data_IF_463126839899
#
_entry.id   IF_463126839899
#
_cell.length_a   1.000
_cell.length_b   1.000
_cell.length_c   1.000
_cell.angle_alpha   90.00
_cell.angle_beta   90.00
_cell.angle_gamma   90.00
#
_symmetry.space_group_name_H-M   'P 1'
#
loop_
_entity.id
_entity.type
_entity.pdbx_description
1 polymer ?
#
# COMPACT_ATOMS: atom_id res chain seq x y z
N UNK A 1 -11.75 33.08 72.30
CA UNK A 1 -12.16 32.24 71.37
C UNK A 1 -12.39 33.04 70.01
N UNK A 2 -11.97 32.51 68.46
CA UNK A 2 -11.52 31.12 68.12
C UNK A 2 -10.63 31.61 66.54
N UNK A 3 -9.54 31.05 66.42
CA UNK A 3 -8.80 31.59 65.30
C UNK A 3 -10.04 30.98 64.29
N UNK A 4 -10.28 31.14 63.32
CA UNK A 4 -10.77 30.19 62.58
C UNK A 4 -9.67 30.05 61.22
N UNK A 5 -9.31 28.83 61.70
CA UNK A 5 -8.45 28.21 60.74
C UNK A 5 -8.91 28.12 59.09
N UNK A 6 -8.56 29.07 58.49
CA UNK A 6 -8.20 29.61 56.85
C UNK A 6 -7.50 28.53 56.19
N UNK A 7 -6.80 27.34 56.72
CA UNK A 7 -6.25 26.37 56.38
C UNK A 7 -7.26 25.14 56.14
N UNK A 8 -8.33 25.26 56.60
CA UNK A 8 -9.22 24.05 56.68
C UNK A 8 -10.37 24.53 55.37
N UNK A 9 -10.23 26.05 54.98
CA UNK A 9 -10.96 26.44 53.69
C UNK A 9 -10.51 26.53 52.51
N UNK A 10 -8.90 26.38 52.51
CA UNK A 10 -7.64 26.42 51.80
C UNK A 10 -7.91 24.88 51.30
N UNK A 11 -8.09 23.92 52.14
CA UNK A 11 -8.04 22.57 51.85
C UNK A 11 -9.35 21.85 50.86
N UNK A 12 -10.36 22.63 51.18
CA UNK A 12 -11.57 22.28 50.28
C UNK A 12 -11.64 22.57 49.03
N UNK A 13 -11.20 23.65 48.41
CA UNK A 13 -10.84 24.24 47.30
C UNK A 13 -9.71 23.20 46.28
N UNK A 14 -9.23 22.43 47.06
CA UNK A 14 -7.85 21.06 46.45
C UNK A 14 -8.45 19.93 46.03
N UNK A 15 -9.87 19.74 47.27
CA UNK A 15 -10.45 18.50 46.83
C UNK A 15 -11.78 18.90 45.93
N UNK A 16 -12.37 19.38 45.55
CA UNK A 16 -13.55 19.45 44.57
C UNK A 16 -12.79 19.53 43.05
N UNK A 17 -12.02 19.97 43.07
CA UNK A 17 -11.57 19.54 41.55
C UNK A 17 -11.41 18.00 41.27
N UNK A 18 -12.37 17.88 40.76
CA UNK A 18 -12.33 16.72 39.95
C UNK A 18 -11.93 16.85 38.45
N UNK A 19 -10.62 15.90 39.18
CA UNK A 19 -9.69 16.08 37.45
C UNK A 19 -10.32 14.95 36.97
N UNK A 20 -10.97 15.00 35.77
CA UNK A 20 -11.34 13.43 34.83
C UNK A 20 -10.11 13.24 34.28
N UNK A 21 -8.97 11.92 34.39
CA UNK A 21 -8.57 11.96 33.87
C UNK A 21 -8.79 11.09 32.58
N UNK A 22 -9.77 11.98 32.11
CA UNK A 22 -10.26 10.48 30.74
C UNK A 22 -8.33 10.37 29.63
N UNK A 23 -7.99 8.75 30.32
CA UNK A 23 -7.06 8.01 30.42
C UNK A 23 -8.04 7.66 28.62
N UNK A 24 -8.11 7.87 27.42
CA UNK A 24 -8.12 6.93 26.46
C UNK A 24 -7.21 5.90 26.55
N UNK A 25 -8.45 4.71 26.52
CA UNK A 25 -8.36 3.34 26.70
C UNK A 25 -6.99 2.94 25.04
N UNK A 26 -7.35 3.97 24.33
CA UNK A 26 -6.61 3.62 23.09
C UNK A 26 -5.90 5.09 22.84
N UNK A 27 -4.32 4.49 23.05
CA UNK A 27 -3.50 5.87 22.42
C UNK A 27 -3.95 6.62 20.88
N UNK A 28 -4.23 7.99 21.03
CA UNK A 28 -4.74 8.63 19.52
C UNK A 28 -3.92 8.04 18.74
N UNK A 29 -3.73 7.80 17.43
CA UNK A 29 -2.97 8.35 16.19
C UNK A 29 -1.86 9.24 16.38
N UNK A 30 -0.39 8.95 16.53
CA UNK A 30 0.79 9.59 16.16
C UNK A 30 0.54 10.76 15.75
N UNK A 31 1.35 11.75 15.84
CA UNK A 31 1.63 11.93 13.96
C UNK A 31 3.05 11.81 13.96
N UNK A 32 3.56 11.83 12.26
CA UNK A 32 4.46 11.13 12.07
C UNK A 32 5.89 11.90 12.77
N UNK A 33 6.75 10.91 13.13
CA UNK A 33 8.15 11.45 13.70
C UNK A 33 9.47 11.32 11.87
N UNK A 34 9.87 12.18 12.04
CA UNK A 34 11.16 12.23 11.44
C UNK A 34 12.74 11.09 11.89
N UNK A 35 12.43 10.19 11.29
CA UNK A 35 14.04 9.53 11.41
C UNK A 35 14.80 9.13 10.93
N UNK A 36 16.53 9.81 11.08
CA UNK A 36 17.32 9.28 10.61
C UNK A 36 17.59 8.16 10.47
N UNK A 37 18.17 7.17 9.22
CA UNK A 37 18.49 6.13 9.07
C UNK A 37 19.92 6.01 8.63
N UNK A 38 20.36 7.21 8.34
CA UNK A 38 21.69 6.97 7.75
C UNK A 38 22.38 8.50 7.11
N UNK A 39 23.52 8.90 7.24
CA UNK A 39 24.16 10.16 6.48
C UNK A 39 24.33 11.36 7.68
N UNK A 40 24.83 12.23 7.04
CA UNK A 40 24.93 14.05 8.17
C UNK A 40 24.70 15.14 7.58
N UNK A 41 23.93 14.90 6.14
CA UNK A 41 23.91 16.00 5.42
C UNK A 41 22.68 17.09 6.00
N UNK A 42 22.52 18.28 5.38
CA UNK A 42 21.58 19.18 5.77
C UNK A 42 20.24 19.06 4.57
N UNK A 43 20.76 18.20 3.49
CA UNK A 43 19.92 17.88 2.45
C UNK A 43 20.08 16.50 2.76
N UNK A 44 17.91 16.42 2.57
CA UNK A 44 17.30 14.52 3.14
C UNK A 44 17.02 14.02 1.71
N UNK A 45 17.13 12.70 1.70
CA UNK A 45 16.34 11.88 0.37
C UNK A 45 15.11 10.96 1.75
N UNK A 46 14.25 10.80 1.14
CA UNK A 46 12.91 10.39 2.03
C UNK A 46 13.18 8.63 1.31
N UNK A 47 13.02 8.04 2.48
CA UNK A 47 12.27 6.77 2.27
C UNK A 47 11.60 6.17 2.09
N UNK A 48 10.78 6.34 1.63
CA UNK A 48 9.19 5.61 1.14
C UNK A 48 9.20 4.09 1.42
N UNK A 49 8.43 3.16 1.87
CA UNK A 49 8.22 2.07 1.71
C UNK A 49 6.75 1.08 2.16
N UNK A 50 6.80 0.44 1.02
CA UNK A 50 5.87 0.27 0.36
C UNK A 50 5.60 -1.23 0.14
N UNK A 51 5.22 -1.97 1.64
CA UNK A 51 5.49 -3.37 1.52
C UNK A 51 4.08 -4.09 1.72
N UNK A 52 3.77 -5.15 1.91
CA UNK A 52 2.31 -5.96 1.66
C UNK A 52 1.45 -6.10 0.70
N UNK A 53 0.26 -6.71 1.07
CA UNK A 53 -0.64 -5.70 0.09
C UNK A 53 -1.74 -4.59 0.11
N UNK A 54 -1.48 -3.72 -0.92
CA UNK A 54 -1.98 -2.47 -1.22
C UNK A 54 -3.16 -2.61 -1.30
N UNK A 55 -3.92 -1.72 -0.39
CA UNK A 55 -4.97 -1.99 0.11
C UNK A 55 -6.06 -0.17 0.92
N UNK A 56 -6.63 -0.32 0.73
CA UNK A 56 -7.95 1.32 1.69
C UNK A 56 -7.99 0.72 2.70
N UNK A 57 -8.11 -0.78 3.04
CA UNK A 57 -8.38 -1.18 4.38
C UNK A 57 -7.46 -0.71 5.75
N UNK A 58 -8.10 -0.59 6.60
CA UNK A 58 -7.03 -0.61 7.72
C UNK A 58 -6.24 -1.96 8.18
N UNK A 59 -5.12 -2.12 7.95
CA UNK A 59 -4.58 -3.47 8.99
C UNK A 59 -4.74 -3.58 10.51
N UNK A 60 -5.64 -4.55 11.14
CA UNK A 60 -5.95 -5.35 12.25
C UNK A 60 -5.00 -6.20 12.15
N UNK A 61 -3.90 -6.19 13.27
CA UNK A 61 -3.42 -7.75 13.62
C UNK A 61 -4.47 -7.85 15.17
N UNK A 62 -4.54 -9.11 15.10
CA UNK A 62 -5.94 -9.92 15.64
C UNK A 62 -6.28 -9.21 17.38
N UNK A 63 -7.24 -9.51 17.19
CA UNK A 63 -8.26 -8.54 18.71
C UNK A 63 -8.38 -7.11 18.33
N UNK A 64 -8.43 -6.38 17.75
CA UNK A 64 -8.89 -5.10 17.45
C UNK A 64 -7.59 -4.29 18.56
N UNK A 65 -6.75 -4.16 19.27
CA UNK A 65 -6.08 -3.60 20.11
C UNK A 65 -5.12 -2.36 19.17
N UNK A 66 -5.29 -2.29 18.02
CA UNK A 66 -4.12 -1.68 17.55
C UNK A 66 -4.12 -1.04 16.15
N UNK A 67 -5.09 0.29 16.16
CA UNK A 67 -5.59 0.97 14.87
C UNK A 67 -4.28 1.58 14.01
N UNK A 68 -3.90 0.73 13.38
CA UNK A 68 -3.28 1.03 11.86
C UNK A 68 -3.70 1.76 10.92
N UNK A 69 -3.51 3.05 10.55
CA UNK A 69 -3.86 3.40 9.50
C UNK A 69 -3.80 2.42 7.92
N UNK A 70 -4.80 2.96 7.48
CA UNK A 70 -4.07 2.20 5.71
C UNK A 70 -3.01 2.41 4.97
N UNK A 71 -2.51 1.91 4.15
CA UNK A 71 -1.20 2.36 3.26
C UNK A 71 -1.24 3.60 2.66
N UNK A 72 -2.71 3.33 2.02
CA UNK A 72 -3.05 4.93 1.36
C UNK A 72 -2.90 5.68 1.99
N UNK A 73 -3.41 5.93 3.53
CA UNK A 73 -3.69 7.15 4.06
C UNK A 73 -1.90 7.36 4.54
N UNK A 74 -1.27 6.73 4.73
CA UNK A 74 0.21 6.62 5.10
C UNK A 74 0.60 7.04 4.27
N UNK A 75 0.95 6.71 3.05
CA UNK A 75 1.15 7.41 1.90
C UNK A 75 1.22 8.65 1.62
N UNK A 76 -0.18 9.11 1.74
CA UNK A 76 -1.04 10.43 2.00
C UNK A 76 -0.07 11.69 2.94
N UNK A 77 -0.12 10.89 3.92
CA UNK A 77 0.59 11.79 5.64
C UNK A 77 2.06 11.99 5.45
N UNK A 78 2.53 10.78 4.76
CA UNK A 78 4.16 10.98 4.45
C UNK A 78 4.75 12.08 3.45
N UNK A 79 3.84 12.05 2.56
CA UNK A 79 4.20 12.79 1.20
C UNK A 79 3.86 14.34 1.39
N UNK A 80 2.57 14.52 2.30
CA UNK A 80 2.00 16.18 2.98
C UNK A 80 3.43 16.46 4.12
N UNK A 81 3.93 16.11 5.00
CA UNK A 81 4.97 15.95 5.47
C UNK A 81 6.53 16.32 4.84
N UNK A 82 6.47 16.02 3.72
CA UNK A 82 7.58 15.80 2.81
C UNK A 82 7.72 17.58 2.33
N UNK A 83 6.39 17.63 1.58
CA UNK A 83 5.78 18.81 0.68
C UNK A 83 6.00 19.70 1.90
N UNK A 84 5.92 19.70 3.52
CA UNK A 84 6.56 21.04 4.22
C UNK A 84 8.05 21.10 4.31
N UNK A 85 8.97 20.12 3.95
CA UNK A 85 10.18 20.24 4.28
C UNK A 85 11.02 19.72 3.07
N UNK A 86 11.52 21.49 3.00
CA UNK A 86 12.04 22.31 1.40
C UNK A 86 13.31 21.12 1.41
N UNK A 87 14.46 20.70 2.89
CA UNK A 87 15.15 19.74 2.23
C UNK A 87 15.67 18.57 1.93
N UNK A 88 14.23 18.04 1.35
CA UNK A 88 13.85 17.00 1.04
C UNK A 88 13.91 16.75 -0.76
N UNK A 89 15.04 16.56 -1.10
CA UNK A 89 15.45 17.25 -2.46
C UNK A 89 15.17 15.76 -3.82
N UNK A 90 15.35 14.44 -3.26
CA UNK A 90 14.86 13.01 -3.48
C UNK A 90 13.75 11.98 -2.57
N UNK A 91 13.63 11.03 -3.54
CA UNK A 91 12.28 10.13 -3.14
C UNK A 91 12.96 8.60 -3.40
N UNK A 92 13.34 8.09 -2.58
CA UNK A 92 13.44 6.45 -2.58
C UNK A 92 12.13 5.82 -2.37
N UNK A 93 11.80 4.61 -3.39
CA UNK A 93 10.56 4.25 -2.99
C UNK A 93 11.03 2.79 -2.81
N UNK A 94 11.21 2.20 -1.87
CA UNK A 94 11.39 0.74 -1.38
C UNK A 94 10.32 0.22 -1.41
N UNK A 95 9.93 -0.87 -2.50
CA UNK A 95 8.92 -1.94 -2.84
C UNK A 95 8.69 -3.06 -2.39
N UNK A 96 7.79 -4.07 -1.77
CA UNK A 96 7.91 -5.52 -1.48
C UNK A 96 6.78 -6.01 -1.29
N UNK A 97 5.65 -5.83 -2.06
CA UNK A 97 4.33 -6.17 -2.90
C UNK A 97 3.81 -6.85 -3.85
N UNK A 98 2.78 -7.89 -3.87
CA UNK A 98 2.28 -8.54 -4.56
C UNK A 98 1.64 -7.82 -5.59
N UNK A 99 1.01 -6.34 -5.11
CA UNK A 99 0.35 -6.15 -5.62
C UNK A 99 -1.17 -5.74 -4.38
N UNK A 100 -2.25 -5.55 -4.87
CA UNK A 100 -3.71 -5.18 -4.18
C UNK A 100 -4.89 -4.56 -5.06
N UNK A 101 -5.59 -3.96 -4.30
CA UNK A 101 -6.79 -3.34 -4.94
C UNK A 101 -6.42 -2.08 -6.14
N UNK A 102 -7.12 -2.10 -7.05
CA UNK A 102 -6.90 -1.57 -8.43
C UNK A 102 -6.93 -0.08 -7.64
N UNK A 103 -7.75 0.69 -7.25
CA UNK A 103 -8.08 1.59 -6.47
C UNK A 103 -6.55 2.28 -5.53
N UNK A 104 -6.67 1.58 -4.40
CA UNK A 104 -5.69 2.33 -3.70
C UNK A 104 -4.92 1.95 -4.02
N UNK A 105 -4.05 1.03 -5.28
CA UNK A 105 -3.07 1.12 -6.09
C UNK A 105 -2.86 2.76 -6.84
N UNK A 106 -3.70 2.87 -7.42
CA UNK A 106 -3.98 3.72 -8.52
C UNK A 106 -3.86 5.72 -7.68
N UNK A 107 -4.54 5.41 -6.36
CA UNK A 107 -4.48 6.99 -5.31
C UNK A 107 -2.87 6.41 -5.36
N UNK A 108 -2.16 5.51 -4.79
CA UNK A 108 -1.06 5.71 -4.24
C UNK A 108 0.06 6.10 -5.38
N UNK A 109 0.14 5.51 -7.06
CA UNK A 109 0.35 6.41 -7.52
C UNK A 109 -0.33 7.84 -8.34
N UNK A 110 -1.06 8.31 -7.85
CA UNK A 110 -1.47 9.24 -8.48
C UNK A 110 -0.62 10.70 -7.38
N UNK A 111 -1.08 10.29 -6.01
CA UNK A 111 -0.17 10.50 -4.95
C UNK A 111 0.91 11.48 -5.52
N UNK A 112 1.82 10.36 -5.87
CA UNK A 112 3.63 10.37 -5.83
C UNK A 112 3.84 11.11 -7.08
N UNK A 113 2.96 11.16 -8.32
CA UNK A 113 2.65 11.66 -9.24
C UNK A 113 2.28 13.43 -8.97
N UNK A 114 1.67 13.42 -8.47
CA UNK A 114 1.49 14.82 -7.70
C UNK A 114 2.64 15.87 -6.85
N UNK A 115 3.00 15.13 -5.80
CA UNK A 115 4.31 15.05 -5.23
C UNK A 115 5.35 15.48 -6.63
N UNK A 116 5.68 14.67 -6.68
CA UNK A 116 6.50 14.87 -8.43
C UNK A 116 6.47 15.72 -9.22
N UNK A 117 5.17 15.77 -9.56
CA UNK A 117 5.13 17.16 -10.27
C UNK A 117 4.84 18.10 -9.51
N UNK A 118 4.60 18.94 -8.71
CA UNK A 118 4.94 19.88 -7.43
C UNK A 118 6.01 19.74 -7.60
N UNK A 119 7.13 19.60 -6.70
CA UNK A 119 8.68 19.64 -6.05
C UNK A 119 9.20 19.05 -7.12
N UNK A 120 9.04 18.73 -8.48
CA UNK A 120 10.33 18.75 -9.35
C UNK A 120 11.10 17.40 -8.37
N UNK A 121 11.16 17.05 -7.55
CA UNK A 121 11.89 15.89 -7.03
C UNK A 121 12.59 14.61 -7.96
N UNK A 122 13.36 13.82 -7.66
CA UNK A 122 13.77 12.91 -8.54
C UNK A 122 13.09 11.87 -7.91
N UNK A 123 12.33 10.90 -8.48
CA UNK A 123 12.10 9.40 -7.65
C UNK A 123 12.81 8.45 -8.11
N UNK A 124 13.23 7.41 -6.83
CA UNK A 124 13.76 6.43 -7.81
C UNK A 124 13.14 5.05 -6.80
N UNK A 125 12.68 4.08 -7.76
CA UNK A 125 11.82 2.85 -7.42
C UNK A 125 12.90 1.86 -7.11
N UNK A 126 13.24 1.21 -5.63
CA UNK A 126 14.03 -0.18 -5.28
C UNK A 126 12.87 -1.58 -4.97
N UNK A 127 13.00 -2.24 -6.12
CA UNK A 127 12.06 -3.51 -6.02
C UNK A 127 12.88 -4.51 -5.23
N UNK A 128 12.28 -4.84 -4.33
CA UNK A 128 12.93 -5.70 -3.18
C UNK A 128 12.46 -7.51 -3.40
N UNK A 129 12.01 -8.01 -2.41
CA UNK A 129 11.97 -9.66 -2.57
C UNK A 129 10.72 -9.92 -3.86
N UNK A 130 9.39 -8.99 -3.31
CA UNK A 130 8.63 -8.85 -5.09
C UNK A 130 8.20 -7.40 -4.91
N UNK A 131 7.64 -7.06 -6.26
CA UNK A 131 6.90 -6.02 -6.62
C UNK A 131 6.19 -6.77 -8.27
N UNK A 132 5.44 -6.65 -7.89
CA UNK A 132 4.54 -7.79 -9.04
C UNK A 132 2.93 -6.89 -8.87
N UNK A 133 2.49 -6.86 -9.98
CA UNK A 133 1.27 -5.72 -10.37
C UNK A 133 0.86 -4.63 -9.95
N UNK A 134 0.40 -4.58 -8.83
CA UNK A 134 0.12 -3.25 -8.34
C UNK A 134 1.74 -3.01 -7.44
N UNK A 135 2.37 -3.13 -6.92
CA UNK A 135 3.41 -2.98 -7.34
C UNK A 135 4.65 -2.50 -7.86
N UNK A 136 4.36 -3.21 -9.33
CA UNK A 136 4.86 -2.55 -10.21
C UNK A 136 4.25 -1.49 -11.13
N UNK A 137 2.98 -1.41 -11.21
CA UNK A 137 2.36 -0.26 -11.19
C UNK A 137 2.82 1.12 -10.21
N UNK A 138 2.60 0.81 -9.28
CA UNK A 138 3.70 2.15 -8.22
C UNK A 138 4.81 2.47 -8.77
N UNK A 139 5.80 1.43 -8.73
CA UNK A 139 7.10 1.81 -9.52
C UNK A 139 7.07 2.81 -10.87
N UNK A 140 6.00 2.48 -11.66
CA UNK A 140 6.06 3.23 -12.76
C UNK A 140 5.90 4.71 -12.93
N UNK A 141 6.20 5.09 -11.71
CA UNK A 141 6.21 6.98 -10.96
C UNK A 141 7.31 6.97 -11.45
N UNK A 142 8.53 6.08 -11.23
CA UNK A 142 9.78 6.66 -11.08
C UNK A 142 10.17 6.93 -11.94
N UNK A 143 11.71 7.61 -12.10
CA UNK A 143 12.37 8.45 -13.18
C UNK A 143 13.47 6.83 -12.94
N UNK A 144 14.05 6.33 -12.47
CA UNK A 144 14.49 4.92 -12.62
C UNK A 144 13.92 4.13 -11.55
N UNK A 145 14.00 2.62 -11.98
CA UNK A 145 13.63 1.19 -11.21
C UNK A 145 15.10 0.75 -11.02
N UNK A 146 15.25 0.73 -10.17
CA UNK A 146 15.98 -0.81 -9.61
C UNK A 146 15.57 -1.86 -8.86
N UNK A 147 15.84 -3.34 -9.23
CA UNK A 147 15.91 -4.09 -8.66
C UNK A 147 16.70 -5.00 -8.48
N UNK A 148 16.57 -5.69 -6.81
CA UNK A 148 16.96 -6.49 -6.21
C UNK A 148 17.43 -7.67 -7.37
N UNK A 149 18.63 -8.05 -6.93
CA UNK A 149 18.78 -9.40 -7.74
C UNK A 149 18.07 -10.86 -7.72
N UNK A 150 17.24 -10.75 -6.74
CA UNK A 150 16.13 -11.93 -6.44
C UNK A 150 14.94 -11.25 -6.37
N UNK A 151 14.80 -10.23 -7.13
CA UNK A 151 13.66 -9.54 -7.14
C UNK A 151 12.99 -10.26 -8.16
N UNK A 152 10.95 -10.56 -7.57
CA UNK A 152 9.70 -11.07 -8.76
C UNK A 152 9.25 -9.62 -9.34
N UNK A 153 9.13 -9.45 -10.19
CA UNK A 153 8.29 -8.29 -10.61
C UNK A 153 7.37 -8.47 -11.75
N UNK A 154 6.89 -7.83 -12.64
CA UNK A 154 5.86 -8.21 -13.49
C UNK A 154 4.23 -8.31 -13.51
N UNK A 155 3.88 -9.60 -13.71
CA UNK A 155 2.51 -9.52 -13.36
C UNK A 155 1.13 -8.34 -13.98
N UNK A 156 1.66 -7.89 -14.71
CA UNK A 156 0.89 -6.61 -15.29
C UNK A 156 -1.00 -7.42 -16.04
N UNK A 157 -1.63 -6.90 -15.29
CA UNK A 157 -2.77 -7.62 -15.05
C UNK A 157 -3.97 -7.58 -13.99
N UNK A 158 -5.00 -7.60 -14.86
CA UNK A 158 -5.97 -7.62 -13.53
C UNK A 158 -6.99 -9.09 -13.33
N UNK A 159 -7.20 -9.01 -12.05
CA UNK A 159 -8.46 -10.41 -11.76
C UNK A 159 -8.99 -9.93 -10.90
N UNK A 160 -10.21 -10.65 -10.79
CA UNK A 160 -11.87 -10.39 -9.83
C UNK A 160 -11.75 -12.00 -9.71
N UNK A 161 -11.80 -12.63 -8.62
CA UNK A 161 -12.36 -13.78 -8.11
C UNK A 161 -13.76 -13.82 -6.88
N UNK A 162 -14.30 -14.98 -7.84
CA UNK A 162 -15.01 -15.21 -7.31
C UNK A 162 -15.69 -16.87 -6.14
N UNK A 163 -15.90 -16.86 -5.50
CA UNK A 163 -16.55 -18.27 -5.32
C UNK A 163 -17.36 -18.72 -5.45
N UNK A 164 -18.14 -19.75 -5.69
CA UNK A 164 -19.58 -19.85 -6.03
C UNK A 164 -19.59 -21.44 -4.97
N UNK A 165 -20.60 -20.89 -3.59
CA UNK A 165 -20.52 -21.71 -2.86
C UNK A 165 -22.75 -22.64 -2.91
N UNK A 166 -22.81 -22.27 -4.07
CA UNK A 166 -24.71 -22.76 -4.27
C UNK A 166 -24.59 -24.22 -3.94
N UNK A 167 -23.49 -24.91 -4.94
CA UNK A 167 -23.70 -26.77 -4.40
C UNK A 167 -23.49 -26.70 -3.29
N UNK A 168 -22.33 -26.24 -2.17
CA UNK A 168 -21.88 -26.66 -0.99
C UNK A 168 -23.47 -26.42 -0.04
N UNK A 169 -24.14 -24.77 -0.28
CA UNK A 169 -25.00 -24.88 0.66
C UNK A 169 -26.18 -25.55 0.48
N UNK A 170 -27.08 -25.32 -0.64
CA UNK A 170 -28.13 -26.92 -1.26
C UNK A 170 -27.28 -28.11 -0.48
N UNK A 171 -26.23 -28.93 -1.05
CA UNK A 171 -25.50 -30.02 0.43
C UNK A 171 -25.81 -30.04 1.65
N UNK A 172 -25.93 -28.85 2.53
CA UNK A 172 -26.19 -28.97 3.52
C UNK A 172 -28.12 -28.30 4.27
N UNK A 173 -28.28 -28.61 2.83
CA UNK A 173 -30.53 -27.88 3.30
C UNK A 173 -30.17 -26.22 3.38
N UNK A 174 -29.29 -25.38 2.70
CA UNK A 174 -29.63 -23.80 2.61
C UNK A 174 -30.01 -23.80 1.49
N UNK A 175 -30.89 -23.42 1.58
CA UNK A 175 -31.34 -22.70 -0.21
C UNK A 175 -31.43 -20.60 0.03
N UNK A 176 -31.01 -20.60 -0.96
CA UNK A 176 -30.61 -18.85 -1.07
C UNK A 176 -31.82 -18.54 -1.73
N UNK A 177 -33.06 -17.06 -1.49
CA UNK A 177 -33.89 -16.53 -2.23
C UNK A 177 -33.81 -15.48 -2.55
N UNK A 178 -33.45 -14.60 -3.93
CA UNK A 178 -32.87 -13.41 -4.06
C UNK A 178 -34.03 -12.69 -4.40
N UNK A 179 -34.89 -12.08 -4.41
CA UNK A 179 -35.59 -10.95 -4.68
C UNK A 179 -35.42 -9.67 -5.15
N UNK A 180 -35.07 -9.46 -6.49
CA UNK A 180 -34.26 -8.29 -6.56
C UNK A 180 -35.46 -7.63 -7.71
N UNK A 181 -34.64 -6.05 -7.73
CA UNK A 181 -35.29 -5.20 -8.86
C UNK A 181 -34.99 -5.28 -10.10
N UNK A 182 -33.83 -5.68 -10.72
CA UNK A 182 -33.08 -6.00 -11.67
C UNK A 182 -32.44 -6.97 -12.24
N UNK A 183 -32.81 -7.49 -13.32
CA UNK A 183 -31.87 -9.00 -13.18
C UNK A 183 -30.17 -9.07 -12.86
N UNK A 184 -29.43 -8.08 -12.95
CA UNK A 184 -28.23 -7.97 -12.62
C UNK A 184 -28.24 -7.44 -11.29
N UNK A 185 -28.92 -7.20 -11.21
CA UNK A 185 -28.32 -6.56 -9.23
C UNK A 185 -27.99 -7.56 -8.51
N UNK A 186 -27.89 -8.74 -8.37
CA UNK A 186 -26.73 -9.72 -7.89
C UNK A 186 -26.14 -10.58 -8.58
N UNK A 187 -25.47 -9.17 -9.54
CA UNK A 187 -24.24 -9.88 -10.72
C UNK A 187 -23.20 -9.95 -9.24
N UNK A 188 -22.18 -10.99 -9.47
CA UNK A 188 -21.36 -11.72 -8.39
C UNK A 188 -21.96 -12.49 -7.30
N UNK A 189 -23.37 -12.27 -7.26
CA UNK A 189 -23.48 -13.33 -6.45
C UNK A 189 -22.97 -14.79 -5.63
N UNK A 190 -22.45 -15.13 -4.89
CA UNK A 190 -21.30 -16.32 -4.44
C UNK A 190 -22.46 -17.67 -4.77
N UNK A 191 -23.97 -17.56 -4.18
CA UNK A 191 -24.62 -18.41 -4.41
C UNK A 191 -25.20 -18.91 -5.35
N UNK A 192 -25.06 -18.27 -6.35
CA UNK A 192 -25.16 -18.81 -7.91
C UNK A 192 -24.02 -18.76 -9.12
N UNK A 193 -24.22 -19.38 -10.17
CA UNK A 193 -22.95 -18.94 -11.45
C UNK A 193 -23.47 -17.60 -12.09
N UNK A 194 -22.85 -17.42 -12.40
CA UNK A 194 -22.34 -16.32 -13.21
C UNK A 194 -23.05 -16.41 -14.82
N UNK A 195 -23.69 -15.91 -15.22
CA UNK A 195 -24.46 -15.94 -16.66
C UNK A 195 -23.56 -15.36 -17.84
N UNK A 196 -23.58 -15.98 -18.95
CA UNK A 196 -22.33 -15.20 -19.82
C UNK A 196 -22.06 -14.04 -19.80
N UNK A 197 -23.56 -13.22 -20.15
CA UNK A 197 -23.77 -11.75 -20.28
C UNK A 197 -23.13 -11.04 -19.26
N UNK A 198 -23.32 -11.58 -18.06
CA UNK A 198 -22.38 -11.39 -16.58
C UNK A 198 -21.33 -11.19 -16.47
N UNK A 199 -20.74 -12.48 -17.01
CA UNK A 199 -19.29 -12.25 -17.34
C UNK A 199 -18.56 -11.47 -18.37
N UNK A 200 -19.35 -11.24 -19.54
CA UNK A 200 -18.74 -10.20 -20.58
C UNK A 200 -18.89 -9.05 -19.66
N UNK A 201 -19.87 -8.69 -19.27
CA UNK A 201 -20.10 -6.95 -18.03
C UNK A 201 -18.77 -6.85 -17.39
N UNK A 202 -18.39 -8.15 -16.34
CA UNK A 202 -16.93 -8.44 -15.64
C UNK A 202 -15.74 -8.13 -16.34
N UNK A 203 -16.13 -8.91 -17.49
CA UNK A 203 -14.77 -8.68 -18.04
C UNK A 203 -14.87 -7.73 -19.19
N UNK A 204 -15.36 -6.50 -19.84
CA UNK A 204 -15.34 -5.32 -19.72
C UNK A 204 -14.61 -4.32 -19.02
N UNK A 205 -15.28 -4.26 -18.00
CA UNK A 205 -14.34 -3.98 -16.64
C UNK A 205 -13.26 -4.32 -16.37
N UNK A 206 -12.41 -5.31 -16.53
CA UNK A 206 -11.43 -5.84 -16.53
C UNK A 206 -10.64 -5.74 -17.21
N UNK A 207 -10.57 -5.27 -18.65
CA UNK A 207 -10.09 -5.27 -20.04
C UNK A 207 -9.77 -3.67 -19.90
N UNK A 208 -10.76 -2.64 -19.57
CA UNK A 208 -10.56 -1.13 -18.72
C UNK A 208 -9.69 -0.90 -17.88
N UNK A 209 -9.72 -1.37 -16.79
CA UNK A 209 -8.79 -1.47 -15.90
C UNK A 209 -7.40 -1.99 -16.15
N UNK A 210 -7.18 -3.00 -17.02
CA UNK A 210 -6.07 -3.58 -17.68
C UNK A 210 -5.37 -2.43 -18.57
N UNK A 211 -5.91 -2.19 -19.62
CA UNK A 211 -5.65 -0.66 -20.54
C UNK A 211 -5.12 0.06 -19.82
N UNK A 212 -6.11 0.50 -18.63
CA UNK A 212 -5.17 1.92 -17.57
C UNK A 212 -3.87 1.42 -17.02
N UNK A 213 -3.56 -0.04 -16.91
CA UNK A 213 -2.40 -0.23 -16.27
C UNK A 213 -1.41 -0.24 -17.53
N UNK A 214 -1.46 -0.46 -18.44
CA UNK A 214 -0.87 -0.71 -20.12
C UNK A 214 -0.36 0.53 -20.24
N UNK A 215 -1.35 1.33 -19.58
CA UNK A 215 -0.91 3.13 -19.82
C UNK A 215 -0.34 4.27 -19.09
N UNK A 216 -0.35 3.22 -17.78
CA UNK A 216 0.65 4.13 -16.91
C UNK A 216 1.83 2.93 -16.77
N UNK A 217 2.32 1.84 -17.05
CA UNK A 217 3.44 1.34 -17.80
C UNK A 217 3.96 2.20 -18.93
N UNK A 218 3.15 2.12 -19.76
CA UNK A 218 3.92 3.41 -21.27
C UNK A 218 3.97 4.44 -21.24
N UNK A 219 3.64 5.19 -19.93
CA UNK A 219 3.94 6.49 -19.47
C UNK A 219 5.10 6.48 -18.61
N UNK A 220 5.69 5.57 -17.61
CA UNK A 220 6.64 5.25 -16.86
C UNK A 220 7.74 5.18 -18.16
N UNK A 221 7.56 4.31 -19.30
CA UNK A 221 8.40 3.71 -20.19
C UNK A 221 8.81 3.66 -21.43
N UNK A 222 7.78 4.79 -22.13
CA UNK A 222 7.76 4.88 -23.51
C UNK A 222 9.07 5.17 -23.86
N UNK A 223 10.27 5.89 -23.07
CA UNK A 223 11.65 6.31 -23.77
C UNK A 223 12.24 4.56 -24.28
N UNK A 224 11.90 3.48 -23.75
CA UNK A 224 12.67 2.42 -23.90
C UNK A 224 11.34 1.36 -24.49
N UNK A 225 10.19 1.58 -24.53
CA UNK A 225 9.13 0.54 -24.95
C UNK A 225 8.05 1.31 -25.89
N UNK A 226 7.45 0.81 -26.89
CA UNK A 226 6.49 1.04 -27.16
C UNK A 226 5.26 0.25 -26.95
N UNK A 227 4.04 1.42 -27.18
CA UNK A 227 2.40 0.79 -26.22
C UNK A 227 2.51 -0.89 -26.48
N UNK A 228 2.73 -1.54 -27.89
CA UNK A 228 2.11 -2.76 -28.38
C UNK A 228 3.60 -3.67 -28.02
N UNK A 229 4.60 -3.31 -27.29
CA UNK A 229 5.40 -4.42 -26.73
C UNK A 229 5.31 -4.11 -25.30
N UNK A 230 5.04 -3.13 -24.65
CA UNK A 230 4.36 -3.20 -23.32
C UNK A 230 2.85 -4.37 -23.56
N UNK A 231 2.37 -3.64 -24.73
CA UNK A 231 0.74 -5.27 -24.44
C UNK A 231 1.23 -6.51 -24.53
N UNK A 232 2.78 -6.67 -25.07
CA UNK A 232 2.72 -8.20 -25.49
C UNK A 232 3.52 -8.88 -23.21
N UNK A 233 4.30 -7.73 -23.12
CA UNK A 233 4.48 -8.21 -21.38
C UNK A 233 3.48 -8.11 -20.48
N UNK A 234 2.02 -6.93 -20.91
CA UNK A 234 1.14 -7.12 -20.21
C UNK A 234 0.02 -8.44 -19.99
N UNK A 235 0.70 -9.75 -20.20
CA UNK A 235 -0.26 -10.83 -20.36
C UNK A 235 -0.59 -11.66 -18.44
N UNK A 236 0.10 -10.94 -17.85
CA UNK A 236 0.11 -11.33 -16.30
C UNK A 236 1.25 -12.30 -15.82
N UNK A 237 1.98 -12.71 -16.68
CA UNK A 237 3.22 -13.63 -16.54
C UNK A 237 4.03 -12.62 -15.36
N UNK A 238 4.86 -12.99 -14.67
CA UNK A 238 6.25 -12.54 -13.93
C UNK A 238 7.48 -12.75 -14.24
N UNK A 239 8.57 -12.14 -14.05
CA UNK A 239 10.19 -11.90 -14.62
C UNK A 239 10.51 -11.70 -13.33
N UNK A 240 12.02 -12.53 -13.14
CA UNK A 240 12.93 -12.45 -12.77
C UNK A 240 13.39 -10.93 -12.83
N UNK A 241 14.51 -10.37 -11.70
CA UNK A 241 15.33 -9.06 -12.09
C UNK A 241 16.34 -9.28 -13.62
N UNK A 242 17.01 -10.21 -13.99
CA UNK A 242 17.39 -10.32 -15.29
C UNK A 242 16.12 -10.39 -16.61
N UNK A 243 15.50 -11.24 -16.33
CA UNK A 243 14.26 -10.91 -17.37
C UNK A 243 13.33 -9.80 -17.65
N UNK A 244 13.27 -9.23 -16.46
CA UNK A 244 12.55 -7.86 -16.31
C UNK A 244 13.62 -6.76 -16.96
N UNK A 245 14.93 -6.54 -16.82
CA UNK A 245 16.21 -5.81 -17.29
C UNK A 245 16.53 -6.00 -18.53
N UNK A 246 16.39 -7.24 -19.28
CA UNK A 246 16.54 -7.50 -20.78
C UNK A 246 15.05 -6.76 -21.23
N UNK A 247 13.83 -7.09 -20.93
CA UNK A 247 12.29 -6.31 -21.50
C UNK A 247 12.51 -5.26 -21.16
N UNK A 248 13.54 -4.46 -20.54
CA UNK A 248 13.71 -2.99 -20.08
C UNK A 248 11.90 -2.30 -19.05
N UNK A 249 11.72 -3.70 -18.53
CA UNK A 249 10.88 -3.45 -17.31
C UNK A 249 11.35 -2.82 -16.09
N UNK A 250 12.82 -3.13 -15.88
CA UNK A 250 13.87 -1.94 -14.94
C UNK A 250 15.06 -1.66 -16.04
N UNK A 251 16.08 -0.28 -14.81
CA UNK A 251 16.66 0.16 -15.82
C UNK A 251 17.58 -0.68 -15.36
N UNK A 252 18.25 -0.77 -13.42
CA UNK A 252 19.35 -1.68 -13.17
C UNK A 252 19.09 -2.88 -12.46
N UNK A 253 19.72 -3.87 -12.35
CA UNK A 253 19.64 -4.75 -10.68
C UNK A 253 20.96 -3.89 -9.57
N UNK A 254 20.57 -4.53 -8.88
CA UNK A 254 20.99 -3.18 -7.69
C UNK A 254 20.32 -3.44 -6.27
N UNK A 255 20.76 -3.09 -5.25
CA UNK A 255 20.60 -3.44 -4.00
C UNK A 255 19.88 -1.54 -3.04
N UNK A 256 19.34 -1.69 -2.18
CA UNK A 256 18.63 -0.16 -1.72
C UNK A 256 20.14 0.86 -1.54
N UNK A 257 21.11 0.38 -1.62
CA UNK A 257 22.44 1.55 -1.37
C UNK A 257 22.62 1.65 -2.66
N UNK A 258 22.65 0.86 -3.90
CA UNK A 258 22.76 1.18 -4.85
C UNK A 258 21.62 2.61 -5.50
N UNK A 259 20.56 2.67 -4.76
CA UNK A 259 19.42 3.35 -5.22
C UNK A 259 19.86 4.67 -4.37
N UNK A 260 20.43 4.91 -2.94
CA UNK A 260 21.10 5.74 -2.61
C UNK A 260 21.83 6.89 -3.29
N UNK A 261 23.09 5.75 -3.71
CA UNK A 261 24.12 6.07 -4.31
C UNK A 261 23.86 6.93 -5.62
N UNK A 262 23.34 6.38 -6.40
CA UNK A 262 22.58 7.22 -7.86
C UNK A 262 21.42 7.95 -7.29
N UNK A 263 20.92 8.13 -6.38
CA UNK A 263 20.13 9.41 -5.92
C UNK A 263 21.02 10.40 -5.74
N UNK A 264 22.35 10.10 -4.65
CA UNK A 264 23.34 11.29 -4.30
C UNK A 264 23.90 11.69 -5.58
N UNK A 265 23.97 10.85 -6.79
CA UNK A 265 25.07 10.97 -7.58
C UNK A 265 24.03 11.97 -8.92
N UNK A 266 23.05 11.59 -8.66
CA UNK A 266 22.08 12.60 -9.79
C UNK A 266 21.84 13.74 -9.35
N UNK A 267 21.48 14.08 -8.35
CA UNK A 267 21.58 15.32 -7.21
C UNK A 267 23.09 15.96 -7.10
N UNK A 268 24.11 15.01 -7.59
CA UNK A 268 25.36 15.78 -6.83
C UNK A 268 25.74 16.33 -5.82
N UNK A 269 24.98 15.28 -4.51
CA UNK A 269 25.14 15.43 -3.25
C UNK A 269 26.47 14.65 -2.52
N UNK A 270 27.32 15.21 -1.87
CA UNK A 270 28.00 14.57 -1.07
C UNK A 270 28.13 14.16 0.20
N UNK A 271 27.31 14.39 0.85
CA UNK A 271 26.37 14.30 1.78
C UNK A 271 24.85 14.65 2.17
N UNK A 272 24.01 13.44 2.63
CA UNK A 272 22.97 13.48 2.71
C UNK A 272 22.15 12.35 3.61
N UNK A 273 21.42 13.42 4.69
CA UNK A 273 20.66 12.11 5.44
C UNK A 273 19.52 11.29 4.38
N UNK A 274 19.81 9.86 4.69
CA UNK A 274 18.24 9.15 4.18
C UNK A 274 17.32 9.22 5.75
N UNK A 275 16.38 9.79 5.25
CA UNK A 275 15.15 9.95 6.12
C UNK A 275 14.14 9.25 6.43
N UNK A 276 13.15 8.54 7.45
CA UNK A 276 11.97 8.02 6.95
C UNK A 276 11.22 8.76 7.96
N UNK A 277 9.75 8.65 7.70
CA UNK A 277 8.74 8.90 8.85
C UNK A 277 7.66 7.83 9.39
N UNK A 278 7.63 7.83 10.40
CA UNK A 278 7.27 6.73 11.38
C UNK A 278 6.62 7.39 12.77
N UNK A 279 5.26 6.56 12.77
CA UNK A 279 5.03 6.62 14.18
C UNK A 279 5.64 6.44 15.69
N UNK A 280 5.53 7.35 16.43
CA UNK A 280 6.22 6.41 17.71
C UNK A 280 5.92 5.20 18.14
N UNK A 281 6.86 4.95 18.76
CA UNK A 281 7.07 3.03 18.85
C UNK A 281 7.13 1.76 17.67
N UNK A 282 7.15 2.41 16.84
CA UNK A 282 7.32 1.68 15.86
C UNK A 282 9.18 1.74 15.49
N UNK A 283 10.08 0.46 15.20
CA UNK A 283 11.35 0.35 15.47
C UNK A 283 11.69 0.00 13.81
N UNK A 284 12.51 1.04 13.00
CA UNK A 284 13.29 1.01 12.00
C UNK A 284 14.67 1.45 12.12
N UNK A 285 15.89 0.72 12.64
CA UNK A 285 17.00 1.17 12.65
C UNK A 285 17.86 1.41 11.57
N UNK A 286 17.48 0.43 10.02
CA UNK A 286 18.29 1.09 9.22
C UNK A 286 17.50 0.66 7.95
N UNK A 287 17.92 1.25 6.73
CA UNK A 287 16.99 1.04 5.39
C UNK A 287 16.72 -0.06 4.93
N UNK A 288 17.46 -1.35 5.28
CA UNK A 288 16.36 -2.08 5.39
C UNK A 288 15.13 -2.81 6.16
N UNK A 289 15.04 -1.93 7.27
CA UNK A 289 14.27 -2.35 8.38
C UNK A 289 12.68 -1.79 7.38
N UNK A 290 12.26 -2.78 7.81
CA UNK A 290 10.54 -3.02 7.46
C UNK A 290 10.31 -3.68 6.34
N UNK A 291 11.04 -5.05 6.44
CA UNK A 291 11.34 -6.31 5.90
C UNK A 291 10.09 -7.22 6.81
N UNK A 292 8.91 -7.19 7.10
CA UNK A 292 8.05 -8.53 7.62
C UNK A 292 7.76 -9.26 6.40
N UNK A 293 7.95 -10.00 6.06
CA UNK A 293 7.36 -10.74 4.97
C UNK A 293 7.29 -12.24 6.01
N UNK A 294 5.89 -11.80 6.55
CA UNK A 294 4.75 -13.17 6.05
C UNK A 294 3.47 -12.66 6.52
N UNK A 295 2.53 -12.16 5.58
CA UNK A 295 0.97 -12.26 5.75
C UNK A 295 0.42 -13.57 5.38
N UNK A 296 1.25 -14.79 6.73
CA UNK A 296 -0.26 -15.51 6.41
C UNK A 296 -1.01 -15.21 6.98
N UNK A 297 -2.17 -15.00 6.12
CA UNK A 297 -3.48 -14.66 6.51
C UNK A 297 -3.89 -16.09 6.55
N UNK A 298 -4.29 -16.67 8.13
CA UNK A 298 -4.84 -18.18 8.22
C UNK A 298 -6.05 -17.47 7.52
N UNK A 299 -6.48 -18.28 6.04
CA UNK A 299 -7.87 -18.50 6.73
C UNK A 299 -8.61 -19.42 7.35
N UNK A 300 -8.80 -18.46 8.82
CA UNK A 300 -9.45 -19.54 9.37
C UNK A 300 -10.55 -19.92 8.92
N UNK A 301 -10.95 -21.40 8.56
CA UNK A 301 -12.23 -21.73 8.02
C UNK A 301 -12.89 -21.80 8.66
N UNK A 302 -12.50 -21.99 10.33
CA UNK A 302 -13.24 -22.02 11.82
C UNK A 302 -13.93 -20.68 11.85
N UNK A 303 -13.35 -19.93 11.76
CA UNK A 303 -14.12 -19.04 12.32
C UNK A 303 -14.74 -17.98 10.52
N UNK A 304 -15.66 -18.42 10.86
CA UNK A 304 -16.84 -17.76 9.63
C UNK A 304 -17.44 -16.51 10.25
N UNK A 305 -16.70 -15.17 10.71
CA UNK A 305 -17.06 -14.39 11.04
C UNK A 305 -17.61 -13.41 10.25
N UNK A 306 -18.62 -12.49 10.01
CA UNK A 306 -19.30 -12.13 9.00
C UNK A 306 -18.18 -11.19 7.77
N UNK A 307 -16.96 -10.58 8.67
CA UNK A 307 -16.06 -10.09 8.15
C UNK A 307 -15.54 -11.13 7.08
N UNK A 308 -15.34 -12.51 7.35
CA UNK A 308 -14.75 -13.22 6.72
C UNK A 308 -15.47 -13.25 5.63
N UNK A 309 -16.77 -13.71 5.79
CA UNK A 309 -17.99 -13.81 4.74
C UNK A 309 -17.64 -12.29 3.23
N UNK A 310 -18.10 -11.37 4.41
CA UNK A 310 -17.71 -10.16 3.39
C UNK A 310 -16.64 -10.39 2.53
N UNK A 311 -14.82 -10.62 3.06
CA UNK A 311 -14.04 -10.38 2.18
C UNK A 311 -14.12 -11.73 1.00
N UNK A 312 -14.92 -12.75 0.67
CA UNK A 312 -15.07 -13.65 0.09
C UNK A 312 -16.44 -13.48 -1.07
N UNK A 313 -17.33 -12.61 -0.67
CA UNK A 313 -18.27 -11.85 -1.14
C UNK A 313 -18.58 -10.62 -1.87
N UNK A 314 -17.35 -9.65 -2.01
CA UNK A 314 -17.27 -8.12 -2.05
C UNK A 314 -16.50 -8.54 -4.28
N UNK A 315 -17.05 -8.24 -4.80
CA UNK A 315 -16.57 -7.94 -6.22
C UNK A 315 -15.46 -6.99 -6.05
N UNK A 316 -14.04 -7.51 -5.99
CA UNK A 316 -13.13 -6.83 -5.77
C UNK A 316 -12.29 -6.76 -7.15
N UNK A 317 -11.54 -5.49 -7.98
CA UNK A 317 -10.68 -6.07 -8.44
C UNK A 317 -9.35 -5.70 -8.23
N UNK A 318 -8.62 -6.60 -8.41
CA UNK A 318 -6.88 -6.71 -8.09
C UNK A 318 -5.92 -5.85 -8.83
N UNK A 319 -5.17 -5.50 -8.63
CA UNK A 319 -3.99 -5.49 -9.51
C UNK A 319 -3.31 -6.77 -8.51
N UNK A 320 -2.97 -7.77 -8.78
CA UNK A 320 -2.27 -8.64 -7.31
C UNK A 320 -1.72 -10.16 -8.05
N UNK A 321 -0.46 -10.37 -8.06
CA UNK A 321 0.15 -11.53 -8.18
C UNK A 321 -0.26 -12.19 -6.66
N UNK A 322 -1.44 -13.23 -6.94
CA UNK A 322 -1.47 -14.63 -5.21
C UNK A 322 -0.91 -16.22 -5.81
N UNK A 323 0.23 -16.42 -5.80
CA UNK A 323 0.51 -17.72 -6.03
C UNK A 323 -0.18 -18.65 -5.16
#
# INVERSE_FOLDING_TARGET
MRYMNWTILALFFIITGCAVVQIPLFPPIQPLEEQVLEGEGETKILLLNISGIISEKKESKGLGFSKKVSLVARIKEELQKAEGDSSIAGVIIKINSPGGSVTATDIIYHELMQYKKQTGVRIVACLTGTATSGGYYVASVADEIIAHPTSVTGNIGVIAMKFNVEKFLSKIGIQEETIKSGEKKDIWSPFRPCTPEEKDIIQTIINTLHERFVKVVFAGRQPLLSKEEIRKLADGRIFTADQALEMKLIDRIGYLDDAVEEMKKALKLEDAKIVTYNRPRSYKGTIYSGLPVTSHKEINLIAINGDGLAAISGLQFMYLWRP
#
